data_IF_254552017785
#
_entry.id   IF_254552017785
#
_cell.length_a   1.000
_cell.length_b   1.000
_cell.length_c   1.000
_cell.angle_alpha   90.00
_cell.angle_beta   90.00
_cell.angle_gamma   90.00
#
_symmetry.space_group_name_H-M   'P 1'
#
loop_
_entity.id
_entity.type
_entity.pdbx_description
1 polymer ?
#
# COMPACT_ATOMS: atom_id res chain seq x y z
N UNK A 1 74.35 -1.81 37.46
CA UNK A 1 72.78 -1.70 37.79
C UNK A 1 71.86 -0.66 37.34
N UNK A 2 71.82 -0.11 36.39
CA UNK A 2 70.97 1.04 36.25
C UNK A 2 69.50 1.05 35.30
N UNK A 3 68.50 0.99 35.82
CA UNK A 3 67.56 0.33 35.17
C UNK A 3 66.99 1.09 34.29
N UNK A 4 66.61 1.06 32.83
CA UNK A 4 65.92 1.99 32.08
C UNK A 4 64.49 1.75 32.04
N UNK A 5 63.86 3.24 32.10
CA UNK A 5 62.02 2.72 32.93
C UNK A 5 61.55 2.83 31.01
N UNK A 6 60.92 2.33 30.32
CA UNK A 6 60.24 2.90 29.35
C UNK A 6 59.01 3.33 30.05
N UNK A 7 58.26 4.65 29.27
CA UNK A 7 56.97 4.94 29.42
C UNK A 7 56.11 4.97 28.37
N UNK A 8 55.27 4.34 28.27
CA UNK A 8 54.21 3.91 27.62
C UNK A 8 53.24 5.03 27.50
N UNK A 9 52.75 6.19 26.45
CA UNK A 9 51.89 6.96 26.78
C UNK A 9 50.47 6.14 25.72
N UNK A 10 49.96 6.28 26.79
CA UNK A 10 48.23 5.81 26.32
C UNK A 10 47.47 6.88 25.60
N UNK A 11 47.81 6.83 24.38
CA UNK A 11 46.42 8.05 23.42
C UNK A 11 45.46 7.38 23.66
N UNK A 12 44.36 7.95 24.60
CA UNK A 12 42.88 7.45 24.75
C UNK A 12 42.03 7.97 23.84
N UNK A 13 41.52 7.83 22.43
CA UNK A 13 40.94 8.78 21.55
C UNK A 13 39.67 8.32 22.89
N UNK A 14 38.67 9.27 23.13
CA UNK A 14 37.52 9.84 23.65
C UNK A 14 36.83 10.02 22.07
N UNK A 15 36.27 9.54 21.82
CA UNK A 15 35.30 9.66 20.76
C UNK A 15 33.83 9.95 21.30
N UNK A 16 33.78 11.75 21.79
CA UNK A 16 32.93 11.63 21.90
C UNK A 16 31.18 11.99 20.76
N UNK A 17 30.33 10.79 20.78
CA UNK A 17 29.27 10.72 20.27
C UNK A 17 28.65 12.50 20.36
N UNK A 18 28.36 13.06 19.42
CA UNK A 18 27.62 13.67 19.24
C UNK A 18 25.94 13.64 20.05
N UNK A 19 25.45 14.37 21.04
CA UNK A 19 24.00 14.02 21.11
C UNK A 19 23.32 14.49 19.64
N UNK A 20 22.22 12.84 20.12
CA UNK A 20 21.27 13.05 18.41
C UNK A 20 20.34 14.27 18.78
N UNK A 21 20.64 15.33 17.73
CA UNK A 21 19.49 16.43 18.15
C UNK A 21 18.53 16.23 17.70
N UNK A 22 16.92 16.87 18.79
CA UNK A 22 15.87 16.50 18.66
C UNK A 22 15.52 16.41 17.75
N UNK A 23 14.53 15.77 17.05
CA UNK A 23 13.70 16.09 15.55
C UNK A 23 12.77 16.76 15.81
N UNK A 24 13.20 18.17 14.69
CA UNK A 24 11.86 19.17 14.78
C UNK A 24 10.97 19.09 14.05
N UNK A 25 9.92 19.74 14.29
CA UNK A 25 8.60 19.74 13.53
C UNK A 25 8.34 20.52 12.68
N UNK A 26 8.46 19.54 11.12
CA UNK A 26 8.13 20.60 10.39
C UNK A 26 7.04 21.46 10.41
N UNK A 27 7.29 22.73 9.63
CA UNK A 27 6.31 23.77 9.41
C UNK A 27 5.53 23.82 7.55
N UNK A 28 6.38 22.84 6.89
CA UNK A 28 4.98 22.43 5.79
C UNK A 28 3.77 22.26 6.01
N UNK A 29 2.95 22.86 5.64
CA UNK A 29 1.20 22.63 5.63
C UNK A 29 0.52 21.32 4.36
N UNK A 30 0.16 20.30 4.90
CA UNK A 30 -0.56 19.48 4.43
C UNK A 30 -2.14 19.45 4.84
N UNK A 31 -2.94 18.89 3.80
CA UNK A 31 -4.15 18.96 3.90
C UNK A 31 -4.62 17.49 4.83
N UNK A 32 -5.03 17.53 6.15
CA UNK A 32 -5.00 16.83 6.89
C UNK A 32 -6.42 15.67 7.01
N UNK A 33 -7.39 16.70 6.41
CA UNK A 33 -8.77 16.48 6.24
C UNK A 33 -9.34 16.10 8.04
N UNK A 34 -9.61 15.23 8.63
CA UNK A 34 -10.56 15.42 10.03
C UNK A 34 -9.09 15.30 10.85
N UNK A 35 -8.32 14.69 10.78
CA UNK A 35 -6.50 15.15 11.67
C UNK A 35 -6.48 16.45 11.71
N UNK A 36 -6.62 16.98 13.46
CA UNK A 36 -6.66 18.23 13.78
C UNK A 36 -5.06 18.44 14.06
N UNK A 37 -4.84 19.44 13.36
CA UNK A 37 -2.61 19.89 13.46
C UNK A 37 -1.91 18.63 13.67
N UNK A 38 -1.61 17.38 12.72
CA UNK A 38 -0.93 16.33 12.79
C UNK A 38 0.73 17.30 13.79
N UNK A 39 1.27 16.61 14.30
CA UNK A 39 2.53 16.68 14.43
C UNK A 39 3.79 15.85 13.86
N UNK A 40 4.22 16.76 12.57
CA UNK A 40 4.59 15.72 11.57
C UNK A 40 6.64 16.19 11.56
N UNK A 41 7.03 14.97 11.56
CA UNK A 41 8.68 14.76 11.35
C UNK A 41 8.92 13.99 10.43
N UNK A 42 9.80 14.91 10.15
CA UNK A 42 10.74 14.12 8.73
C UNK A 42 12.32 13.76 9.22
N UNK A 43 12.73 12.36 8.75
CA UNK A 43 14.01 12.11 9.04
C UNK A 43 14.86 12.53 7.95
N UNK A 44 16.40 12.70 8.07
CA UNK A 44 17.64 13.28 7.35
C UNK A 44 17.82 12.05 6.57
N UNK A 45 17.73 11.92 5.42
CA UNK A 45 18.08 11.15 4.60
C UNK A 45 17.64 9.66 3.37
N UNK A 46 17.20 8.94 3.60
CA UNK A 46 16.51 7.80 2.91
C UNK A 46 15.57 7.87 4.19
N UNK A 47 14.43 7.45 3.67
CA UNK A 47 13.00 7.15 4.78
C UNK A 47 13.34 5.68 4.46
N UNK A 48 13.31 4.97 5.77
CA UNK A 48 12.89 3.50 5.83
C UNK A 48 11.84 3.16 6.62
N UNK A 49 10.94 3.84 6.84
CA UNK A 49 9.26 3.88 7.21
C UNK A 49 8.64 4.76 7.51
N UNK A 50 6.88 4.74 7.69
CA UNK A 50 6.15 5.96 7.97
C UNK A 50 5.47 5.15 9.63
N UNK A 51 5.32 6.48 10.40
CA UNK A 51 4.56 5.32 11.63
C UNK A 51 3.54 6.74 11.73
N UNK A 52 2.27 6.33 11.84
CA UNK A 52 0.82 7.02 12.03
C UNK A 52 0.98 6.89 13.72
N UNK A 53 1.48 7.57 14.50
CA UNK A 53 1.74 8.06 16.37
C UNK A 53 0.68 8.43 17.18
N UNK A 54 -0.30 7.52 17.47
CA UNK A 54 -1.51 8.07 17.77
C UNK A 54 -1.06 7.86 19.25
N UNK A 55 -1.53 9.29 20.02
CA UNK A 55 -1.35 9.20 21.21
C UNK A 55 -2.33 8.86 22.09
N UNK A 56 -1.99 8.63 23.50
CA UNK A 56 -2.88 7.68 24.16
C UNK A 56 -3.78 8.63 24.87
N UNK A 57 -4.96 8.44 26.09
CA UNK A 57 -5.62 9.59 26.28
C UNK A 57 -5.16 10.94 27.02
N UNK A 58 -4.21 10.77 27.61
CA UNK A 58 -3.31 12.62 27.65
C UNK A 58 -3.19 12.95 26.57
N UNK A 59 -3.46 12.95 25.78
CA UNK A 59 -3.27 13.79 24.67
C UNK A 59 -1.47 13.48 23.93
N UNK A 60 -1.11 14.04 22.69
CA UNK A 60 0.45 14.21 22.34
C UNK A 60 1.12 15.03 23.68
N UNK A 61 2.21 14.39 23.73
CA UNK A 61 3.06 15.31 25.14
C UNK A 61 4.45 14.61 24.85
N UNK A 62 5.12 14.75 26.35
CA UNK A 62 6.78 14.48 26.27
C UNK A 62 6.95 12.65 25.87
N UNK A 63 6.19 11.74 26.17
CA UNK A 63 6.75 10.95 25.45
C UNK A 63 6.34 10.41 24.28
N UNK A 64 5.18 10.73 23.65
CA UNK A 64 4.62 10.86 22.23
C UNK A 64 6.09 11.63 21.49
N UNK A 65 6.68 13.11 21.95
CA UNK A 65 7.63 13.36 21.28
C UNK A 65 8.96 13.19 21.40
N UNK A 66 9.56 12.30 22.49
CA UNK A 66 10.91 10.78 22.74
C UNK A 66 10.11 10.07 21.32
N UNK A 67 9.60 9.60 21.50
CA UNK A 67 9.45 8.16 20.49
C UNK A 67 9.40 9.05 19.39
N UNK A 68 8.72 9.85 18.76
CA UNK A 68 8.97 10.38 17.25
C UNK A 68 10.62 10.87 17.21
N UNK A 69 11.13 11.31 18.19
CA UNK A 69 12.58 11.42 17.95
C UNK A 69 13.36 9.97 17.59
N UNK A 70 12.84 9.26 18.38
CA UNK A 70 13.42 7.92 18.33
C UNK A 70 13.34 7.06 16.81
N UNK A 71 12.08 7.17 16.67
CA UNK A 71 11.50 6.57 15.00
C UNK A 71 11.87 7.38 13.52
N UNK A 72 12.52 9.27 14.40
CA UNK A 72 13.46 9.77 13.01
C UNK A 72 14.67 9.79 13.17
N UNK A 73 15.23 9.44 14.48
CA UNK A 73 16.23 8.95 14.62
C UNK A 73 16.94 7.58 13.54
N UNK A 74 15.88 6.74 13.33
CA UNK A 74 15.76 5.39 12.73
C UNK A 74 15.75 5.81 11.23
N UNK A 75 15.11 6.79 10.90
CA UNK A 75 14.67 6.80 9.70
C UNK A 75 13.56 6.97 9.38
N UNK A 76 12.13 7.19 10.16
CA UNK A 76 10.90 7.04 10.03
C UNK A 76 10.61 7.91 9.69
N UNK A 77 9.54 8.65 8.98
CA UNK A 77 8.45 9.68 9.17
C UNK A 77 7.84 9.28 10.17
N UNK A 78 7.72 10.26 11.07
CA UNK A 78 6.39 10.51 12.02
C UNK A 78 5.26 11.30 11.83
N UNK A 79 3.68 11.19 11.52
CA UNK A 79 3.13 11.67 11.86
C UNK A 79 1.84 11.55 13.01
N UNK A 80 1.87 12.45 13.50
CA UNK A 80 1.55 12.53 14.47
C UNK A 80 0.32 12.51 15.07
N UNK A 81 -0.67 12.29 15.50
CA UNK A 81 -2.22 11.85 16.26
C UNK A 81 -2.13 12.31 17.50
N UNK A 82 -2.97 13.73 18.06
CA UNK A 82 -3.35 13.79 19.20
C UNK A 82 -4.43 13.24 19.07
N UNK A 83 -4.90 11.88 20.02
CA UNK A 83 -6.06 11.12 20.52
C UNK A 83 -7.43 11.64 20.72
N UNK A 84 -7.24 12.46 22.00
CA UNK A 84 -8.37 13.55 22.55
C UNK A 84 -8.88 14.60 20.87
N UNK A 85 -8.21 15.44 20.74
CA UNK A 85 -8.61 16.63 19.87
C UNK A 85 -9.15 15.38 18.24
N UNK A 86 -8.17 14.24 17.64
CA UNK A 86 -9.23 13.51 16.79
C UNK A 86 -10.07 13.18 17.34
N UNK A 87 -10.67 12.46 18.20
CA UNK A 87 -11.77 12.18 18.70
C UNK A 87 -12.83 12.98 19.11
N UNK A 88 -12.15 14.25 19.22
CA UNK A 88 -13.37 15.80 19.28
C UNK A 88 -13.84 15.99 17.84
N UNK A 89 -12.86 16.05 17.21
CA UNK A 89 -12.95 15.99 15.49
C UNK A 89 -14.16 15.52 15.10
N UNK A 90 -13.96 13.60 15.08
CA UNK A 90 -14.30 12.93 14.63
C UNK A 90 -16.37 12.98 14.98
N UNK A 91 -16.05 13.31 16.75
CA UNK A 91 -17.35 13.11 17.10
C UNK A 91 -17.88 14.59 16.74
N UNK A 92 -17.32 15.59 16.38
CA UNK A 92 -18.30 16.60 15.54
C UNK A 92 -18.17 16.51 13.92
N UNK A 93 -17.76 15.83 13.15
CA UNK A 93 -18.31 15.52 11.63
C UNK A 93 -19.59 15.18 11.16
N UNK A 94 -20.02 16.01 9.80
CA UNK A 94 -21.14 15.80 9.58
C UNK A 94 -21.01 14.95 8.82
N UNK A 95 -21.77 13.32 9.37
CA UNK A 95 -21.93 11.67 9.06
C UNK A 95 -22.60 11.69 7.91
N UNK A 96 -23.59 13.52 7.54
CA UNK A 96 -24.38 13.14 6.11
C UNK A 96 -23.70 13.52 4.90
N UNK A 97 -22.19 14.04 4.67
CA UNK A 97 -21.37 14.43 3.82
C UNK A 97 -20.85 12.96 3.33
N UNK A 98 -20.89 11.98 3.76
CA UNK A 98 -20.29 10.47 3.91
C UNK A 98 -21.54 9.33 4.01
N UNK A 99 -22.62 8.80 3.65
CA UNK A 99 -23.48 8.22 3.65
C UNK A 99 -23.55 7.68 5.32
N UNK A 100 -23.38 8.67 5.73
CA UNK A 100 -23.92 8.30 7.63
C UNK A 100 -22.97 7.89 8.42
N UNK A 101 -21.62 7.32 7.83
CA UNK A 101 -20.35 7.24 8.46
C UNK A 101 -19.05 7.55 8.40
N UNK A 102 -18.01 7.65 9.39
CA UNK A 102 -17.01 8.33 9.28
C UNK A 102 -16.02 7.50 8.74
N UNK A 103 -15.30 8.54 7.44
CA UNK A 103 -14.28 7.40 7.06
C UNK A 103 -12.76 8.04 7.41
N UNK A 104 -11.57 7.18 8.51
CA UNK A 104 -11.10 7.54 8.60
C UNK A 104 -9.55 7.60 7.81
N UNK A 105 -9.53 6.08 6.66
CA UNK A 105 -8.55 5.97 6.18
C UNK A 105 -8.16 6.58 4.96
N UNK A 106 -8.98 7.67 4.15
CA UNK A 106 -8.19 8.38 3.51
C UNK A 106 -7.57 9.65 3.77
N UNK A 107 -8.08 10.10 4.92
CA UNK A 107 -7.37 11.29 5.81
C UNK A 107 -5.67 10.45 5.82
N UNK A 108 -5.73 9.48 6.43
CA UNK A 108 -4.27 9.14 6.91
C UNK A 108 -3.39 8.59 5.81
N UNK A 109 -4.29 8.16 4.52
CA UNK A 109 -3.56 7.47 3.12
C UNK A 109 -3.09 8.89 2.35
N UNK A 110 -4.08 9.50 2.20
CA UNK A 110 -3.64 11.18 1.48
C UNK A 110 -2.18 11.77 2.81
N UNK A 111 -2.62 11.76 3.92
CA UNK A 111 -1.94 12.63 4.40
C UNK A 111 0.22 11.89 4.50
N UNK A 112 -0.27 10.55 4.71
CA UNK A 112 1.03 9.74 4.50
C UNK A 112 1.61 10.16 3.09
N UNK A 113 1.35 10.00 2.03
CA UNK A 113 1.98 10.11 1.00
C UNK A 113 2.20 11.66 0.50
N UNK A 114 1.39 12.92 1.25
CA UNK A 114 1.94 13.89 1.03
C UNK A 114 2.97 14.36 2.01
N UNK A 115 3.30 13.49 2.85
CA UNK A 115 4.36 13.61 3.53
C UNK A 115 5.34 13.39 3.10
N UNK A 116 5.44 11.92 2.85
CA UNK A 116 6.22 11.36 2.26
C UNK A 116 6.84 11.49 0.95
N UNK A 117 6.05 12.63 0.38
CA UNK A 117 7.01 13.09 -0.91
C UNK A 117 6.93 14.03 -0.84
N UNK A 118 6.60 15.02 0.06
CA UNK A 118 7.96 16.14 0.82
C UNK A 118 9.12 15.95 1.06
N UNK A 119 8.94 14.66 1.10
CA UNK A 119 10.61 13.93 1.71
C UNK A 119 12.06 13.81 0.21
N UNK A 120 11.26 13.87 -0.58
CA UNK A 120 11.73 13.91 -2.03
C UNK A 120 12.61 12.41 -2.05
N UNK A 121 11.67 11.44 -0.89
CA UNK A 121 12.46 10.12 -0.58
C UNK A 121 11.99 9.13 -2.48
N UNK A 122 12.49 8.18 -3.00
CA UNK A 122 12.47 7.56 -4.11
C UNK A 122 11.30 6.37 -3.61
N UNK A 123 11.41 5.56 -2.29
CA UNK A 123 10.62 4.88 -1.99
C UNK A 123 9.21 5.13 -1.28
N UNK A 124 7.71 4.32 -1.68
CA UNK A 124 6.66 4.48 -0.70
C UNK A 124 7.09 3.72 0.17
N UNK A 125 6.32 4.22 1.52
CA UNK A 125 6.08 3.20 2.54
C UNK A 125 4.70 3.14 3.14
N UNK A 126 3.82 2.11 3.11
CA UNK A 126 3.01 2.10 3.86
C UNK A 126 2.62 2.79 5.39
N UNK A 127 1.90 3.24 5.86
CA UNK A 127 1.71 3.78 6.93
C UNK A 127 1.81 2.57 7.83
N UNK A 128 2.57 2.72 9.12
CA UNK A 128 2.73 1.75 10.38
C UNK A 128 1.34 2.35 10.97
N UNK A 129 0.25 2.21 11.69
CA UNK A 129 -0.85 2.79 12.57
C UNK A 129 -0.34 2.30 13.72
N UNK A 130 -0.41 3.28 14.81
CA UNK A 130 0.46 2.71 16.85
C UNK A 130 0.06 3.35 17.19
N UNK A 131 -0.36 2.76 18.47
CA UNK A 131 -0.96 3.40 19.63
C UNK A 131 -1.06 2.32 20.67
N UNK A 132 -0.49 3.31 21.92
CA UNK A 132 -1.10 2.25 23.59
C UNK A 132 -2.07 3.09 24.05
N UNK A 133 -2.74 2.03 24.25
CA UNK A 133 -4.23 2.37 25.22
C UNK A 133 -5.51 2.77 24.80
N UNK A 134 -6.00 4.17 24.37
CA UNK A 134 -6.59 4.53 23.52
C UNK A 134 -6.34 4.88 22.20
N UNK A 135 -4.80 4.98 22.35
CA UNK A 135 -4.48 5.15 20.70
C UNK A 135 -4.39 3.84 19.98
N UNK A 136 -4.25 2.51 20.82
CA UNK A 136 -4.12 1.35 20.61
C UNK A 136 -5.54 0.56 20.17
N UNK A 137 -6.39 1.35 20.64
CA UNK A 137 -8.02 0.87 20.41
C UNK A 137 -8.32 1.23 19.07
N UNK A 138 -7.75 2.88 19.10
CA UNK A 138 -8.16 3.58 17.73
C UNK A 138 -7.64 2.92 16.33
N UNK A 139 -6.26 2.13 16.64
CA UNK A 139 -5.19 1.62 15.71
C UNK A 139 -6.48 0.16 14.93
N UNK A 140 -6.89 -0.29 15.91
CA UNK A 140 -7.39 -1.41 15.55
C UNK A 140 -9.06 -0.91 15.15
N UNK A 141 -9.51 0.09 15.59
CA UNK A 141 -10.87 0.56 14.24
C UNK A 141 -10.59 1.17 13.36
N UNK A 142 -9.24 1.55 13.42
CA UNK A 142 -8.97 1.60 11.57
C UNK A 142 -8.98 0.88 10.89
N UNK A 143 -8.66 -0.33 11.29
CA UNK A 143 -8.10 -1.50 10.86
C UNK A 143 -9.27 -1.95 10.25
N UNK A 144 -10.27 -1.80 10.71
CA UNK A 144 -11.87 -2.27 10.67
C UNK A 144 -11.93 -1.64 8.82
N UNK A 145 -11.80 -0.36 8.74
CA UNK A 145 -12.14 0.60 7.36
C UNK A 145 -11.15 0.51 6.82
N UNK A 146 -10.29 -0.45 6.86
CA UNK A 146 -9.06 -0.46 6.22
C UNK A 146 -9.14 -1.42 4.76
N UNK A 147 -8.56 -0.42 3.87
CA UNK A 147 -8.98 -1.24 2.34
C UNK A 147 -7.63 -1.57 2.11
N UNK A 148 -7.71 -2.57 1.24
CA UNK A 148 -6.03 -3.57 1.08
C UNK A 148 -4.97 -2.87 0.46
N UNK A 149 -4.02 -3.15 1.36
CA UNK A 149 -2.30 -2.01 0.63
C UNK A 149 -2.77 -0.59 0.87
N UNK A 150 -3.47 -0.16 2.04
CA UNK A 150 -3.27 0.90 1.95
C UNK A 150 -2.79 1.38 3.37
N UNK A 151 -2.53 0.62 4.47
CA UNK A 151 -1.92 0.59 5.54
C UNK A 151 -1.00 -0.77 5.92
N UNK A 152 0.12 -0.59 6.17
CA UNK A 152 1.84 -1.41 6.08
C UNK A 152 1.54 -2.35 7.37
N UNK A 153 1.01 -2.02 9.09
CA UNK A 153 0.88 -3.16 9.75
C UNK A 153 -0.11 -1.83 10.72
N UNK A 154 -0.71 -2.73 11.72
CA UNK A 154 -1.31 -2.30 12.86
C UNK A 154 -1.13 -2.85 13.95
N UNK A 155 -0.43 -1.60 14.92
CA UNK A 155 0.22 -2.08 16.17
C UNK A 155 -0.65 -1.42 17.11
N UNK A 156 -1.20 -2.52 17.99
CA UNK A 156 -1.69 -2.25 19.73
C UNK A 156 -1.24 -2.78 20.74
N UNK A 157 -0.59 -1.82 21.33
CA UNK A 157 -0.15 -1.93 22.93
C UNK A 157 -1.41 -1.89 23.67
N UNK A 158 -1.44 -2.57 24.78
CA UNK A 158 -2.61 -2.56 25.70
C UNK A 158 -3.76 -2.21 25.72
N UNK A 159 -4.80 -2.31 24.15
CA UNK A 159 -5.76 -1.74 23.65
C UNK A 159 -6.89 -1.43 24.76
N UNK A 160 -7.70 -0.71 24.51
CA UNK A 160 -8.58 -0.60 25.00
C UNK A 160 -9.76 -1.19 24.24
N UNK A 161 -11.18 -1.85 24.78
CA UNK A 161 -12.32 -2.26 24.31
C UNK A 161 -12.88 -1.21 23.17
N UNK A 162 -12.97 -1.28 21.90
CA UNK A 162 -13.65 0.21 21.23
C UNK A 162 -13.64 1.20 21.45
N UNK A 163 -13.96 2.53 20.89
CA UNK A 163 -13.42 3.69 20.76
C UNK A 163 -14.34 4.47 21.73
N UNK A 164 -13.94 5.84 21.78
CA UNK A 164 -15.38 6.84 22.24
C UNK A 164 -15.74 7.56 21.72
N UNK A 165 -16.96 6.99 20.82
CA UNK A 165 -17.20 7.16 19.53
C UNK A 165 -18.70 6.60 18.77
N UNK A 166 -19.38 7.23 19.27
CA UNK A 166 -20.81 6.66 18.67
C UNK A 166 -21.13 6.97 17.10
N UNK A 167 -21.03 7.66 16.44
CA UNK A 167 -21.06 7.70 15.09
C UNK A 167 -20.06 6.53 14.94
N UNK A 168 -20.94 5.63 13.68
CA UNK A 168 -20.52 4.50 13.23
C UNK A 168 -19.46 5.20 12.44
N UNK A 169 -18.55 4.13 11.99
CA UNK A 169 -17.55 4.32 10.94
C UNK A 169 -17.98 3.23 9.70
N UNK A 170 -17.31 3.49 8.83
CA UNK A 170 -17.74 3.11 7.22
C UNK A 170 -17.09 1.93 7.38
N UNK A 171 -17.66 0.65 7.61
CA UNK A 171 -17.20 -0.43 7.34
C UNK A 171 -18.37 -1.73 7.40
N UNK A 172 -18.24 -3.00 6.68
CA UNK A 172 -19.05 -3.99 6.71
C UNK A 172 -19.09 -4.44 8.22
N UNK A 173 -17.78 -4.23 8.83
CA UNK A 173 -17.65 -5.01 10.05
C UNK A 173 -18.13 -5.24 10.86
N UNK A 174 -18.83 -6.34 11.89
CA UNK A 174 -19.34 -6.25 12.93
C UNK A 174 -18.95 -5.10 13.93
N UNK A 175 -19.93 -4.32 15.10
CA UNK A 175 -20.22 -3.23 15.46
C UNK A 175 -21.00 -3.69 16.89
N UNK A 176 -20.58 -2.93 17.96
CA UNK A 176 -21.14 -3.30 19.18
C UNK A 176 -20.95 -1.57 20.04
N UNK A 177 -22.25 -1.49 20.34
CA UNK A 177 -22.29 -0.16 21.43
C UNK A 177 -22.36 -0.33 22.91
N UNK A 178 -21.25 0.05 23.62
CA UNK A 178 -20.91 -0.53 24.65
C UNK A 178 -21.01 0.96 25.62
N UNK A 179 -21.88 1.53 26.66
CA UNK A 179 -22.13 2.88 26.67
C UNK A 179 -21.68 3.51 25.52
N UNK A 180 -20.63 5.02 25.86
CA UNK A 180 -20.06 5.65 24.95
C UNK A 180 -19.06 5.33 23.99
N UNK A 181 -18.67 3.80 23.95
CA UNK A 181 -18.15 3.54 23.14
C UNK A 181 -18.37 2.62 22.14
N UNK A 182 -17.95 2.22 21.03
CA UNK A 182 -17.94 1.11 20.20
C UNK A 182 -16.64 0.52 19.51
N UNK A 183 -17.31 -0.92 19.63
CA UNK A 183 -16.65 -1.97 20.04
C UNK A 183 -16.69 -2.66 18.44
N UNK A 184 -15.59 -2.33 17.55
CA UNK A 184 -15.28 -3.02 15.99
C UNK A 184 -15.05 -4.02 16.00
N UNK A 185 -15.47 -5.44 15.30
CA UNK A 185 -15.01 -6.78 14.78
C UNK A 185 -14.02 -5.61 13.80
N UNK A 186 -13.70 -6.47 12.98
CA UNK A 186 -12.68 -6.61 11.16
C UNK A 186 -13.57 -7.30 10.45
N UNK A 187 -13.55 -6.89 9.13
CA UNK A 187 -14.56 -7.73 7.68
C UNK A 187 -14.15 -8.92 7.50
N UNK A 188 -15.08 -10.01 7.28
CA UNK A 188 -14.94 -11.46 6.01
C UNK A 188 -13.73 -11.21 5.92
N UNK A 189 -13.04 -12.54 5.62
CA UNK A 189 -11.80 -12.39 4.71
C UNK A 189 -10.32 -12.54 5.18
N UNK A 190 -9.41 -12.23 4.50
CA UNK A 190 -8.14 -11.89 5.07
C UNK A 190 -7.80 -10.64 5.47
N UNK A 191 -7.00 -10.31 6.19
CA UNK A 191 -6.75 -9.17 7.28
C UNK A 191 -6.51 -7.94 6.12
N UNK A 192 -7.00 -6.94 5.94
CA UNK A 192 -6.18 -5.66 5.09
C UNK A 192 -4.53 -5.45 5.19
N UNK A 193 -4.14 -5.66 6.45
CA UNK A 193 -2.92 -5.16 6.76
C UNK A 193 -2.86 -6.46 8.09
N UNK A 194 -1.03 -6.36 8.40
CA UNK A 194 -1.14 -7.70 9.40
C UNK A 194 -1.24 -6.46 10.72
N UNK A 195 -2.13 -7.35 12.06
CA UNK A 195 -1.96 -6.88 12.90
C UNK A 195 -1.04 -7.63 14.44
N UNK A 196 -0.73 -6.67 15.11
CA UNK A 196 -0.18 -7.42 16.17
C UNK A 196 -1.01 -6.31 17.42
N UNK A 197 -0.89 -7.23 18.07
CA UNK A 197 -1.42 -6.58 19.66
C UNK A 197 -0.55 -7.02 20.70
N UNK A 198 0.41 -6.72 21.40
CA UNK A 198 0.85 -7.06 22.41
C UNK A 198 -0.03 -6.65 23.89
N UNK A 199 0.46 -7.67 25.11
CA UNK A 199 -0.61 -6.82 26.37
C UNK A 199 0.59 -7.07 27.76
N UNK A 200 0.82 -6.20 28.28
CA UNK A 200 1.57 -6.12 29.55
C UNK A 200 0.77 -6.67 30.50
N UNK A 201 1.42 -6.95 32.12
CA UNK A 201 0.51 -7.04 33.23
C UNK A 201 -0.98 -6.13 33.56
N UNK A 202 -0.65 -5.10 32.85
CA UNK A 202 -1.25 -3.74 33.74
C UNK A 202 -2.52 -3.66 32.04
N UNK A 203 -2.44 -4.28 31.35
CA UNK A 203 -3.54 -4.35 30.41
C UNK A 203 -4.65 -4.56 31.06
N UNK A 204 -5.92 -3.90 29.81
CA UNK A 204 -7.38 -4.10 30.46
C UNK A 204 -8.02 -5.21 29.79
N UNK A 205 -8.59 -5.52 30.73
CA UNK A 205 -9.60 -7.05 30.36
C UNK A 205 -10.12 -6.85 29.14
N UNK A 206 -11.38 -5.88 29.33
CA UNK A 206 -12.11 -6.25 27.88
C UNK A 206 -11.24 -5.66 27.00
N UNK A 207 -10.21 -4.98 27.08
CA UNK A 207 -9.67 -4.53 25.93
C UNK A 207 -8.99 -6.27 25.55
N UNK A 208 -8.02 -6.83 26.21
CA UNK A 208 -7.44 -8.37 26.06
C UNK A 208 -8.74 -9.27 25.18
N UNK A 209 -10.00 -9.43 26.13
CA UNK A 209 -10.49 -9.95 25.88
C UNK A 209 -11.27 -9.61 24.17
N UNK A 210 -11.24 -8.51 23.63
CA UNK A 210 -11.73 -8.10 22.93
C UNK A 210 -10.34 -7.95 21.56
N UNK A 211 -9.30 -8.09 21.47
CA UNK A 211 -8.21 -8.79 21.12
C UNK A 211 -8.11 -10.27 20.74
N UNK A 212 -8.72 -10.96 21.36
CA UNK A 212 -8.59 -12.68 21.55
C UNK A 212 -9.65 -12.75 20.42
N UNK A 213 -11.10 -12.34 20.28
CA UNK A 213 -12.22 -12.19 19.85
C UNK A 213 -11.66 -11.67 18.87
N UNK A 214 -11.16 -11.03 18.27
CA UNK A 214 -10.67 -10.66 16.93
C UNK A 214 -9.57 -11.76 16.39
N UNK A 215 -8.56 -12.25 16.72
CA UNK A 215 -7.45 -13.18 16.53
C UNK A 215 -8.67 -14.49 16.39
N UNK A 216 -9.45 -14.67 17.03
CA UNK A 216 -10.56 -15.86 16.81
C UNK A 216 -11.06 -15.87 15.36
N UNK A 217 -11.79 -14.56 14.69
CA UNK A 217 -12.16 -14.71 14.17
C UNK A 217 -10.76 -14.60 12.79
N UNK A 218 -9.31 -13.86 12.96
CA UNK A 218 -8.54 -13.69 12.13
C UNK A 218 -7.69 -14.25 12.55
N UNK A 219 -6.70 -15.70 12.42
CA UNK A 219 -6.08 -16.47 12.93
C UNK A 219 -4.73 -15.96 13.00
N UNK A 220 -4.60 -15.10 11.91
CA UNK A 220 -3.38 -14.42 11.53
C UNK A 220 -2.96 -13.24 12.42
N UNK A 221 -3.55 -12.91 13.02
CA UNK A 221 -3.69 -11.64 14.29
C UNK A 221 -2.69 -12.00 15.45
N UNK A 222 -1.39 -11.37 15.57
CA UNK A 222 -0.42 -11.64 16.57
C UNK A 222 -0.86 -11.07 17.46
N UNK A 223 -1.11 -11.94 18.89
CA UNK A 223 -1.08 -11.98 20.21
C UNK A 223 0.06 -12.09 20.79
N UNK A 224 1.08 -11.03 21.47
CA UNK A 224 1.91 -10.97 22.44
C UNK A 224 1.62 -10.70 23.84
N UNK A 225 2.45 -11.13 24.94
CA UNK A 225 2.60 -10.64 26.18
C UNK A 225 4.50 -10.20 26.40
N UNK A 226 3.95 -9.57 27.40
CA UNK A 226 5.30 -8.72 27.68
C UNK A 226 5.41 -8.56 28.82
N UNK A 227 6.63 -8.65 29.91
CA UNK A 227 6.50 -8.36 31.24
C UNK A 227 7.56 -7.09 31.16
N UNK A 228 7.35 -6.36 30.48
CA UNK A 228 7.94 -4.93 30.25
C UNK A 228 6.74 -4.02 30.38
N UNK A 229 7.01 -2.53 30.53
CA UNK A 229 6.04 -1.54 30.38
C UNK A 229 5.87 -1.47 29.11
N UNK A 230 4.21 -0.64 29.04
CA UNK A 230 4.08 -0.56 27.57
C UNK A 230 4.77 0.07 26.43
N UNK A 231 5.39 1.19 27.14
CA UNK A 231 6.18 2.23 26.51
C UNK A 231 7.42 1.98 25.73
N UNK A 232 8.09 0.98 26.87
CA UNK A 232 9.22 0.24 26.54
C UNK A 232 9.13 -0.79 25.47
N UNK A 233 7.62 -1.89 25.30
CA UNK A 233 7.59 -2.28 24.42
C UNK A 233 7.13 -1.97 23.72
N UNK A 234 6.03 -0.90 23.16
CA UNK A 234 5.53 -0.32 22.30
C UNK A 234 6.94 0.46 21.24
N UNK A 235 7.68 0.73 21.55
CA UNK A 235 9.19 1.24 21.01
C UNK A 235 9.62 0.18 20.88
N UNK A 236 9.75 -0.57 21.28
CA UNK A 236 10.71 -1.86 20.59
C UNK A 236 9.99 -2.66 19.70
N UNK A 237 9.03 -2.73 19.55
CA UNK A 237 8.18 -3.62 18.44
C UNK A 237 7.78 -2.40 17.97
N UNK A 238 8.00 -0.90 17.43
CA UNK A 238 8.10 -0.06 16.92
C UNK A 238 9.33 -0.17 15.79
N UNK A 239 10.57 -0.45 16.31
CA UNK A 239 11.83 -0.34 15.62
C UNK A 239 11.86 -1.73 14.71
N UNK A 240 11.59 -2.57 15.27
CA UNK A 240 11.74 -3.80 14.41
C UNK A 240 10.48 -3.74 13.01
N UNK A 241 9.56 -3.34 13.34
CA UNK A 241 8.34 -3.14 12.07
C UNK A 241 8.91 -1.87 11.24
N UNK A 242 9.54 -0.84 11.70
CA UNK A 242 10.22 -0.10 10.65
C UNK A 242 11.37 -0.46 10.02
N UNK A 243 12.22 -1.43 10.78
CA UNK A 243 13.10 -2.03 9.92
C UNK A 243 12.45 -3.91 8.72
N UNK A 244 11.43 -3.92 9.15
CA UNK A 244 10.53 -4.68 8.32
C UNK A 244 9.95 -3.79 7.43
N UNK A 245 9.69 -2.67 6.86
CA UNK A 245 9.02 -1.74 6.45
C UNK A 245 10.13 -1.69 4.91
N UNK A 246 11.15 -1.75 4.85
CA UNK A 246 12.00 -1.12 4.15
C UNK A 246 12.20 -2.48 3.03
N UNK A 247 11.71 -4.00 3.28
CA UNK A 247 12.12 -5.03 2.44
C UNK A 247 10.73 -5.60 1.72
N UNK A 248 10.94 -5.37 0.41
CA UNK A 248 10.39 -6.00 -0.79
C UNK A 248 10.67 -7.59 -0.38
N UNK A 249 9.67 -8.36 -0.15
CA UNK A 249 9.84 -9.87 0.06
C UNK A 249 10.25 -10.88 -1.20
N UNK A 250 10.59 -10.11 -2.20
CA UNK A 250 11.08 -11.23 -3.27
C UNK A 250 12.36 -11.40 -3.52
N UNK A 251 12.52 -11.91 -4.97
CA UNK A 251 14.38 -11.90 -5.26
C UNK A 251 14.85 -11.32 -6.03
N UNK A 252 13.42 -10.45 -6.81
CA UNK A 252 13.41 -9.41 -7.65
C UNK A 252 13.95 -7.91 -6.90
N UNK A 253 13.44 -8.11 -5.59
CA UNK A 253 13.93 -6.64 -4.70
C UNK A 253 12.59 -5.86 -5.84
N UNK A 254 11.26 -5.87 -6.35
CA UNK A 254 10.40 -5.26 -6.91
C UNK A 254 9.05 -5.27 -5.82
N UNK A 255 8.30 -4.13 -5.78
CA UNK A 255 7.22 -4.22 -5.31
C UNK A 255 6.18 -5.09 -6.31
N UNK A 256 6.42 -6.38 -5.62
CA UNK A 256 5.80 -7.39 -6.31
C UNK A 256 4.31 -8.45 -5.58
N UNK A 257 3.36 -8.92 -6.09
CA UNK A 257 2.24 -9.66 -4.98
C UNK A 257 2.52 -10.50 -6.22
N UNK A 258 2.53 -12.02 -5.58
CA UNK A 258 2.95 -13.37 -6.08
C UNK A 258 2.00 -14.22 -5.91
N UNK A 259 1.09 -14.27 -6.75
CA UNK A 259 -0.29 -15.48 -6.55
C UNK A 259 0.12 -16.56 -7.04
N UNK A 260 0.80 -17.75 -6.22
CA UNK A 260 1.26 -19.16 -7.00
C UNK A 260 -0.39 -20.08 -7.42
N UNK A 261 -0.09 -20.69 -8.27
CA UNK A 261 -1.10 -21.35 -9.12
C UNK A 261 -0.56 -22.87 -10.01
N UNK A 262 -1.05 -23.91 -9.78
CA UNK A 262 -0.81 -24.70 -10.44
C UNK A 262 -0.93 -24.74 -12.14
N UNK A 263 -0.17 -24.61 -13.32
CA UNK A 263 -0.57 -23.85 -14.38
C UNK A 263 -1.17 -24.43 -15.23
N UNK A 264 -2.51 -24.58 -15.50
CA UNK A 264 -3.60 -25.35 -16.21
C UNK A 264 -3.53 -24.79 -17.81
N UNK A 265 -2.93 -23.46 -18.11
CA UNK A 265 -2.35 -23.25 -19.54
C UNK A 265 -1.00 -22.77 -19.87
N UNK A 266 -0.10 -23.37 -19.61
CA UNK A 266 1.39 -23.09 -19.94
C UNK A 266 1.71 -21.61 -20.10
N UNK A 267 0.93 -20.86 -18.85
CA UNK A 267 0.83 -19.34 -19.53
C UNK A 267 0.59 -18.90 -17.92
N UNK A 268 1.58 -17.82 -17.53
CA UNK A 268 1.54 -16.77 -16.22
C UNK A 268 1.12 -15.80 -16.65
N UNK A 269 0.32 -14.42 -15.58
CA UNK A 269 0.16 -13.27 -16.16
C UNK A 269 1.39 -12.15 -15.19
N UNK A 270 1.25 -11.22 -15.75
CA UNK A 270 1.93 -9.89 -15.48
C UNK A 270 0.85 -9.22 -15.07
N UNK A 271 0.70 -7.98 -14.74
CA UNK A 271 -0.19 -7.30 -14.35
C UNK A 271 0.17 -6.29 -13.56
N UNK A 272 -0.35 -5.33 -13.91
CA UNK A 272 0.10 -3.62 -13.74
C UNK A 272 -1.30 -2.99 -13.22
N UNK A 273 -1.14 -3.02 -11.59
CA UNK A 273 -1.99 -1.82 -10.94
C UNK A 273 -2.27 -0.65 -11.65
N UNK A 274 -3.79 -0.43 -11.31
CA UNK A 274 -3.83 1.16 -11.46
C UNK A 274 -2.77 1.88 -10.29
N UNK A 275 -2.72 3.25 -10.64
CA UNK A 275 -1.93 4.19 -9.97
C UNK A 275 -2.59 3.77 -8.13
N UNK A 276 -4.11 3.58 -7.70
CA UNK A 276 -3.83 3.44 -6.30
C UNK A 276 -3.29 1.96 -5.52
N UNK A 277 -2.10 1.43 -6.42
CA UNK A 277 -1.23 0.54 -6.32
C UNK A 277 -2.21 -1.39 -6.31
N UNK A 278 -1.52 -2.30 -5.25
CA UNK A 278 -2.45 -3.67 -5.85
C UNK A 278 -3.63 -4.03 -4.99
N UNK A 279 -4.82 -3.07 -5.27
CA UNK A 279 -5.97 -3.83 -4.84
C UNK A 279 -6.73 -3.75 -5.60
N UNK A 280 -8.30 -4.09 -4.74
CA UNK A 280 -9.44 -4.19 -5.34
C UNK A 280 -9.59 -4.85 -6.42
N UNK A 281 -9.72 -4.37 -7.71
CA UNK A 281 -9.90 -4.79 -9.29
C UNK A 281 -8.51 -5.77 -9.67
N UNK A 282 -6.95 -5.10 -8.95
CA UNK A 282 -6.05 -5.57 -9.00
C UNK A 282 -5.86 -6.92 -8.93
N UNK A 283 -6.35 -7.17 -7.30
CA UNK A 283 -6.54 -8.29 -6.42
C UNK A 283 -7.00 -9.25 -6.99
N UNK A 284 -8.53 -8.62 -7.09
CA UNK A 284 -9.68 -9.52 -7.49
C UNK A 284 -9.65 -10.55 -8.55
N UNK A 285 -8.84 -9.86 -10.16
CA UNK A 285 -8.82 -10.36 -11.31
C UNK A 285 -7.62 -11.14 -11.36
N UNK A 286 -6.43 -10.63 -10.45
CA UNK A 286 -5.21 -11.81 -9.85
C UNK A 286 -5.70 -12.83 -9.39
N UNK A 287 -6.63 -12.95 -8.53
CA UNK A 287 -7.00 -13.91 -7.48
C UNK A 287 -7.69 -14.71 -8.06
N UNK A 288 -8.57 -14.17 -9.67
CA UNK A 288 -9.35 -15.04 -10.29
C UNK A 288 -8.78 -15.62 -11.16
N UNK A 289 -7.74 -15.17 -12.01
CA UNK A 289 -6.94 -15.84 -12.50
C UNK A 289 -6.07 -16.99 -12.17
N UNK A 290 -5.31 -16.61 -10.62
CA UNK A 290 -4.91 -17.58 -9.76
C UNK A 290 -5.75 -19.16 -9.86
N UNK A 291 -6.79 -18.47 -9.17
CA UNK A 291 -8.16 -19.62 -8.81
C UNK A 291 -8.46 -20.58 -10.56
N UNK A 292 -8.39 -19.72 -11.91
CA UNK A 292 -8.17 -20.42 -13.01
C UNK A 292 -7.51 -20.98 -13.26
N UNK A 293 -6.08 -21.33 -12.40
CA UNK A 293 -4.68 -21.86 -12.65
C UNK A 293 -3.55 -21.35 -13.50
N UNK A 294 -3.89 -20.01 -13.62
CA UNK A 294 -2.81 -19.25 -14.41
C UNK A 294 -2.18 -18.26 -12.85
N UNK A 295 -0.52 -18.47 -12.52
CA UNK A 295 -0.19 -17.92 -11.83
C UNK A 295 -0.05 -16.19 -12.12
N UNK A 296 0.05 -15.52 -10.94
CA UNK A 296 0.05 -14.13 -11.36
C UNK A 296 1.45 -13.60 -10.73
N UNK A 297 2.08 -12.59 -11.28
CA UNK A 297 2.81 -11.22 -10.59
C UNK A 297 2.07 -9.95 -10.61
N UNK A 298 1.14 -9.45 -9.64
CA UNK A 298 1.00 -8.07 -9.73
C UNK A 298 2.07 -7.23 -9.43
N UNK A 299 2.28 -6.18 -10.29
CA UNK A 299 3.35 -4.82 -9.95
C UNK A 299 2.68 -4.23 -9.31
N UNK A 300 3.17 -3.57 -7.91
CA UNK A 300 2.20 -2.71 -7.34
C UNK A 300 2.61 -1.19 -8.07
N UNK A 301 1.95 -0.60 -8.59
CA UNK A 301 2.12 0.51 -9.69
C UNK A 301 2.94 1.82 -8.57
N UNK A 302 1.89 1.80 -7.61
CA UNK A 302 1.82 3.03 -6.98
C UNK A 302 3.30 2.92 -5.94
N UNK A 303 3.70 1.46 -5.37
CA UNK A 303 4.89 1.97 -5.28
C UNK A 303 6.36 1.26 -6.17
N UNK A 304 5.99 1.29 -6.83
CA UNK A 304 6.80 0.91 -8.54
C UNK A 304 7.25 2.37 -9.14
N UNK A 305 6.06 3.22 -9.54
CA UNK A 305 6.32 4.43 -10.28
C UNK A 305 6.10 5.38 -8.71
N UNK A 306 6.43 5.78 -7.49
CA UNK A 306 6.33 6.30 -6.94
C UNK A 306 7.31 7.56 -6.83
N UNK A 307 8.62 7.54 -7.62
CA UNK A 307 9.96 8.06 -8.51
C UNK A 307 9.31 7.93 -9.59
N UNK A 308 9.65 8.96 -10.28
CA UNK A 308 9.80 8.90 -11.77
C UNK A 308 10.71 7.82 -12.46
N UNK A 309 10.06 7.03 -13.44
CA UNK A 309 10.86 6.00 -14.42
C UNK A 309 10.54 5.97 -15.45
N UNK A 310 12.16 5.91 -16.65
CA UNK A 310 12.05 5.96 -18.10
C UNK A 310 11.36 4.40 -17.97
N UNK A 311 10.50 4.12 -19.53
CA UNK A 311 10.24 3.38 -20.06
C UNK A 311 10.85 2.02 -20.56
N UNK A 312 11.92 2.07 -20.38
CA UNK A 312 13.65 1.31 -20.51
C UNK A 312 13.65 0.63 -19.41
N UNK A 313 13.40 1.31 -18.01
CA UNK A 313 13.87 0.91 -16.29
C UNK A 313 12.38 -0.63 -16.89
N UNK A 314 10.83 0.25 -17.13
CA UNK A 314 10.02 -0.68 -17.00
C UNK A 314 10.45 -1.71 -17.67
N UNK A 315 10.47 -1.54 -19.07
CA UNK A 315 10.78 -3.24 -19.75
C UNK A 315 11.91 -3.72 -19.27
N UNK A 316 12.46 -3.35 -18.88
CA UNK A 316 14.18 -4.23 -18.18
C UNK A 316 13.74 -4.86 -16.84
N UNK A 317 12.87 -4.49 -16.25
CA UNK A 317 12.37 -5.31 -14.99
C UNK A 317 11.50 -6.37 -14.96
N UNK A 318 10.04 -5.77 -16.59
CA UNK A 318 9.07 -6.65 -17.00
C UNK A 318 9.83 -8.12 -17.30
N UNK A 319 10.86 -7.52 -18.02
CA UNK A 319 12.02 -8.65 -18.78
C UNK A 319 12.33 -9.70 -17.48
N UNK A 320 13.14 -8.88 -16.27
CA UNK A 320 13.68 -10.13 -15.13
C UNK A 320 12.51 -10.53 -14.48
N UNK A 321 10.84 -9.79 -14.36
CA UNK A 321 9.88 -10.59 -13.81
C UNK A 321 9.35 -11.98 -14.86
N UNK A 322 9.01 -11.75 -16.39
CA UNK A 322 9.10 -12.68 -16.87
C UNK A 322 10.00 -13.72 -17.07
N UNK A 323 11.22 -13.65 -17.09
CA UNK A 323 12.34 -14.47 -16.86
C UNK A 323 12.39 -15.45 -16.17
N UNK A 324 12.11 -14.94 -14.76
CA UNK A 324 12.41 -15.43 -13.54
C UNK A 324 11.06 -16.06 -13.71
N UNK A 325 9.89 -15.56 -13.62
CA UNK A 325 8.75 -16.60 -13.02
C UNK A 325 8.39 -17.71 -14.20
N UNK A 326 8.63 -17.54 -15.50
CA UNK A 326 8.31 -18.95 -16.24
C UNK A 326 9.26 -19.64 -16.32
N UNK A 327 10.23 -19.38 -15.61
CA UNK A 327 11.51 -20.63 -15.29
C UNK A 327 10.94 -21.28 -13.93
N UNK A 328 10.11 -20.42 -13.09
CA UNK A 328 9.86 -21.01 -11.65
C UNK A 328 8.93 -22.21 -11.79
N UNK A 329 8.19 -21.40 -12.32
CA UNK A 329 6.24 -22.10 -12.84
C UNK A 329 6.60 -23.02 -14.11
N UNK A 330 7.34 -22.92 -14.63
CA UNK A 330 7.97 -23.35 -16.03
C UNK A 330 6.96 -23.61 -17.28
N UNK A 331 6.23 -22.17 -17.26
CA UNK A 331 5.36 -21.69 -18.32
C UNK A 331 6.20 -21.35 -19.47
N UNK A 332 5.09 -21.11 -21.30
CA UNK A 332 5.94 -20.64 -21.92
C UNK A 332 5.36 -19.43 -22.43
N UNK A 333 4.05 -18.80 -21.54
CA UNK A 333 3.35 -17.87 -22.28
C UNK A 333 2.86 -17.04 -21.13
N UNK A 334 3.02 -15.34 -21.51
CA UNK A 334 3.06 -14.59 -20.97
C UNK A 334 1.27 -13.80 -21.04
N UNK A 335 0.68 -13.40 -20.29
CA UNK A 335 -0.38 -12.94 -20.41
C UNK A 335 -0.10 -11.55 -19.88
N UNK A 336 -0.20 -10.13 -20.35
CA UNK A 336 0.02 -8.59 -19.86
C UNK A 336 -1.20 -8.36 -19.68
N UNK A 337 -1.49 -7.60 -18.17
CA UNK A 337 -2.64 -7.11 -18.28
C UNK A 337 -1.78 -5.73 -17.63
N UNK A 338 -2.60 -4.78 -17.70
CA UNK A 338 -2.87 -3.02 -17.43
C UNK A 338 -4.55 -2.62 -17.25
N UNK A 339 -4.20 -2.02 -15.85
CA UNK A 339 -5.78 -1.33 -15.81
C UNK A 339 -5.64 0.38 -14.88
N UNK A 340 -5.96 0.61 -15.93
CA UNK A 340 -6.32 2.22 -15.43
C UNK A 340 -4.61 2.79 -15.87
N UNK A 341 -3.73 3.58 -14.55
CA UNK A 341 -2.22 3.54 -14.97
C UNK A 341 -1.84 2.96 -15.50
N UNK A 342 -1.64 1.46 -15.21
CA UNK A 342 -1.12 -0.01 -15.39
C UNK A 342 -1.27 -0.18 -17.22
N UNK A 343 -2.52 0.35 -17.44
CA UNK A 343 -2.79 0.30 -19.17
C UNK A 343 -2.03 1.13 -19.92
N UNK A 344 -1.96 2.09 -19.44
CA UNK A 344 -0.99 3.74 -19.92
C UNK A 344 0.32 3.12 -20.50
N UNK A 345 0.73 2.27 -18.92
CA UNK A 345 2.16 2.30 -19.25
C UNK A 345 3.00 0.82 -19.89
N UNK A 346 1.87 -0.41 -20.17
CA UNK A 346 2.08 -1.63 -20.45
C UNK A 346 2.60 -1.60 -21.93
N UNK A 347 2.07 -0.35 -22.85
CA UNK A 347 2.22 -0.85 -24.68
C UNK A 347 3.23 -0.04 -25.30
N UNK A 348 4.19 1.02 -24.31
CA UNK A 348 5.18 1.30 -24.30
C UNK A 348 6.14 0.32 -24.20
N UNK A 349 6.11 0.20 -22.67
CA UNK A 349 6.97 -1.04 -22.31
C UNK A 349 6.59 -2.70 -23.01
N UNK A 350 5.83 -2.87 -23.35
CA UNK A 350 5.88 -4.18 -24.57
C UNK A 350 6.89 -4.09 -25.53
N UNK A 351 6.73 -2.56 -26.13
CA UNK A 351 7.89 -2.71 -27.59
C UNK A 351 8.75 -2.45 -26.73
N UNK A 352 9.57 -2.26 -25.68
CA UNK A 352 10.87 -1.83 -25.55
C UNK A 352 11.80 -3.45 -25.21
N UNK A 353 10.61 -4.68 -24.86
CA UNK A 353 10.99 -5.66 -24.08
C UNK A 353 11.64 -6.32 -25.63
N UNK A 354 12.90 -7.53 -24.97
CA UNK A 354 13.38 -8.43 -25.08
C UNK A 354 13.27 -9.19 -26.23
N UNK A 355 13.78 -9.21 -27.50
CA UNK A 355 12.70 -10.62 -28.02
C UNK A 355 12.38 -11.50 -27.65
N UNK A 356 13.39 -12.33 -26.84
CA UNK A 356 12.69 -13.65 -26.14
C UNK A 356 11.78 -13.36 -25.52
N UNK A 357 11.56 -12.38 -24.49
CA UNK A 357 10.64 -12.32 -23.64
C UNK A 357 9.50 -11.48 -24.42
N UNK A 358 9.32 -10.74 -25.33
CA UNK A 358 8.47 -10.60 -26.61
C UNK A 358 7.54 -11.15 -27.03
N UNK A 359 8.01 -12.20 -27.24
CA UNK A 359 7.97 -13.53 -27.95
C UNK A 359 6.85 -14.44 -27.27
N UNK A 360 7.36 -14.34 -26.01
CA UNK A 360 6.27 -15.09 -24.89
C UNK A 360 5.17 -14.48 -24.70
N UNK A 361 4.78 -12.93 -24.69
CA UNK A 361 3.34 -12.51 -25.00
C UNK A 361 2.39 -12.68 -25.98
N UNK A 362 1.35 -13.68 -25.01
CA UNK A 362 0.26 -13.93 -26.25
C UNK A 362 -0.97 -13.03 -26.28
N UNK A 363 -0.73 -12.17 -25.28
CA UNK A 363 -1.93 -11.49 -25.05
C UNK A 363 -1.68 -10.21 -24.37
N UNK A 364 -1.99 -9.01 -24.64
CA UNK A 364 -1.96 -7.85 -23.78
C UNK A 364 -3.30 -7.27 -23.82
N UNK A 365 -4.04 -7.59 -22.21
CA UNK A 365 -5.43 -6.54 -21.84
C UNK A 365 -5.29 -5.67 -21.45
N UNK A 366 -5.48 -4.51 -22.06
CA UNK A 366 -5.48 -2.96 -21.70
C UNK A 366 -7.25 -3.11 -20.89
N UNK A 367 -7.09 -2.24 -19.65
CA UNK A 367 -8.37 -2.42 -18.89
C UNK A 367 -8.44 -1.05 -18.63
N UNK A 368 -9.37 -0.07 -19.36
CA UNK A 368 -9.53 1.57 -19.00
C UNK A 368 -8.40 2.10 -19.37
N UNK A 369 -7.84 1.89 -20.65
CA UNK A 369 -7.14 2.76 -21.07
C UNK A 369 -6.98 4.23 -21.51
N UNK A 370 -6.22 5.05 -21.50
CA UNK A 370 -6.17 6.71 -21.65
C UNK A 370 -5.49 7.14 -22.85
N UNK A 371 -5.68 8.28 -23.12
CA UNK A 371 -4.80 8.62 -24.01
C UNK A 371 -3.32 9.43 -23.10
N UNK A 372 -3.30 8.99 -22.12
CA UNK A 372 -1.67 10.07 -21.27
C UNK A 372 -1.33 9.29 -20.56
N UNK A 373 0.28 9.00 -20.56
CA UNK A 373 0.87 8.64 -19.33
C UNK A 373 1.66 9.31 -18.85
N UNK A 374 2.32 9.28 -17.47
CA UNK A 374 3.20 9.92 -16.96
C UNK A 374 3.90 8.54 -16.23
N UNK A 375 4.76 8.89 -16.02
CA UNK A 375 5.46 7.39 -15.58
C UNK A 375 6.34 7.72 -13.87
N UNK A 376 5.27 8.28 -13.44
CA UNK A 376 5.02 8.77 -12.11
C UNK A 376 3.51 9.01 -11.53
N UNK A 377 3.36 8.63 -10.43
CA UNK A 377 2.25 8.90 -9.83
C UNK A 377 2.32 10.01 -9.35
N UNK A 378 1.15 10.62 -9.96
CA UNK A 378 1.05 12.31 -8.66
C UNK A 378 0.20 12.23 -7.77
N UNK A 379 0.32 12.61 -6.99
CA UNK A 379 -0.48 12.80 -5.52
C UNK A 379 -1.66 14.03 -6.34
N UNK A 380 -0.71 14.73 -6.83
CA UNK A 380 -2.37 15.80 -7.17
C UNK A 380 -3.25 15.21 -8.37
N UNK A 381 -2.72 14.40 -9.03
CA UNK A 381 -3.77 13.85 -9.49
C UNK A 381 -4.65 12.96 -9.86
N UNK A 382 -4.51 12.33 -8.25
CA UNK A 382 -6.15 11.77 -7.23
C UNK A 382 -6.80 12.65 -6.76
N UNK A 383 -6.46 14.23 -6.81
CA UNK A 383 -6.92 15.51 -5.97
C UNK A 383 -7.86 15.79 -7.27
N UNK A 384 -7.86 15.34 -8.36
CA UNK A 384 -8.26 15.89 -9.74
C UNK A 384 -7.81 16.77 -10.68
N UNK A 385 -6.66 16.79 -10.72
CA UNK A 385 -5.51 17.95 -11.61
C UNK A 385 -5.29 16.71 -12.84
N UNK A 386 -5.60 17.25 -13.77
CA UNK A 386 -4.67 16.61 -14.67
C UNK A 386 -3.09 16.07 -14.96
N UNK A 387 -2.58 14.92 -15.33
CA UNK A 387 -1.44 15.65 -15.13
C UNK A 387 -0.72 15.81 -16.77
N UNK A 388 0.47 15.80 -17.03
CA UNK A 388 0.96 17.02 -18.07
C UNK A 388 0.81 15.31 -19.51
N UNK A 389 0.93 14.39 -19.21
CA UNK A 389 0.83 13.33 -20.29
C UNK A 389 2.09 13.39 -20.98
N UNK A 390 3.66 13.58 -20.25
CA UNK A 390 4.72 13.76 -20.77
C UNK A 390 5.37 12.60 -21.40
N UNK A 391 4.88 11.20 -21.01
CA UNK A 391 5.18 9.69 -21.44
C UNK A 391 4.34 9.48 -22.70
N UNK A 392 3.44 10.19 -23.37
CA UNK A 392 3.42 10.14 -24.52
C UNK A 392 1.88 9.82 -24.59
N UNK A 393 1.17 8.96 -25.82
CA UNK A 393 0.17 8.57 -26.40
C UNK A 393 -0.22 6.71 -26.13
N UNK A 394 -0.75 6.21 -24.91
CA UNK A 394 -0.22 4.87 -25.33
C UNK A 394 -1.09 4.02 -26.25
N UNK A 395 -2.40 4.53 -27.29
CA UNK A 395 -2.97 3.87 -28.53
C UNK A 395 -1.90 4.75 -29.63
N UNK A 396 -0.89 5.44 -29.56
CA UNK A 396 0.12 5.94 -30.45
C UNK A 396 1.11 4.71 -30.37
N UNK A 397 1.61 4.31 -29.13
CA UNK A 397 2.31 2.72 -28.67
C UNK A 397 1.94 1.64 -29.26
N UNK A 398 1.30 1.86 -29.49
CA UNK A 398 0.21 0.05 -29.93
C UNK A 398 -0.20 0.30 -31.23
N UNK A 399 0.41 1.15 -31.98
CA UNK A 399 0.22 1.10 -33.60
C UNK A 399 2.03 0.09 -34.37
N UNK A 400 2.65 -0.16 -33.56
CA UNK A 400 3.71 -1.02 -33.78
C UNK A 400 3.40 -2.69 -32.97
N UNK A 401 2.39 -2.58 -32.79
CA UNK A 401 2.18 -3.75 -31.36
C UNK A 401 1.10 -4.52 -32.82
N UNK A 402 1.53 -5.94 -32.66
CA UNK A 402 0.13 -6.79 -33.80
C UNK A 402 -1.04 -6.80 -32.85
N UNK A 403 -1.83 -6.09 -33.46
CA UNK A 403 -3.30 -6.06 -32.96
C UNK A 403 -4.25 -6.98 -32.03
N UNK A 404 -3.85 -8.69 -32.81
CA UNK A 404 -4.29 -9.59 -32.98
C UNK A 404 -3.90 -10.29 -31.38
N UNK A 405 -2.71 -9.39 -30.98
CA UNK A 405 -2.37 -9.42 -29.39
C UNK A 405 -3.24 -8.62 -28.33
N UNK A 406 -3.87 -7.63 -28.83
CA UNK A 406 -4.06 -6.79 -27.86
C UNK A 406 -5.68 -6.99 -28.03
N UNK A 407 -6.00 -6.51 -26.62
CA UNK A 407 -7.15 -6.21 -25.70
C UNK A 407 -7.91 -5.08 -25.45
N UNK A 408 -8.83 -4.14 -25.78
CA UNK A 408 -8.93 -3.42 -25.50
C UNK A 408 -10.30 -3.64 -23.98
N UNK A 409 -10.18 -3.50 -23.07
CA UNK A 409 -11.86 -3.29 -22.37
C UNK A 409 -11.82 -2.15 -21.41
N UNK A 410 -13.27 -1.32 -21.68
CA UNK A 410 -13.70 -0.73 -21.35
C UNK A 410 -15.27 -0.51 -20.56
N UNK A 411 -15.48 0.25 -19.59
CA UNK A 411 -16.75 0.57 -19.03
C UNK A 411 -17.59 1.12 -19.86
N UNK A 412 -18.58 0.53 -20.55
CA UNK A 412 -19.70 1.73 -20.67
C UNK A 412 -20.24 3.45 -20.14
N UNK A 413 -19.96 3.18 -18.65
CA UNK A 413 -19.99 4.55 -18.29
C UNK A 413 -18.45 4.86 -17.86
N UNK A 414 -17.55 4.50 -18.27
CA UNK A 414 -16.00 4.97 -18.34
C UNK A 414 -16.08 6.57 -18.52
N UNK A 415 -15.11 7.40 -18.55
CA UNK A 415 -14.77 8.35 -18.40
C UNK A 415 -14.77 8.96 -19.37
N UNK A 416 -14.77 10.46 -20.06
CA UNK A 416 -14.12 10.79 -21.65
C UNK A 416 -12.73 10.67 -22.08
N UNK A 417 -11.82 10.25 -21.25
CA UNK A 417 -10.95 9.72 -21.31
C UNK A 417 -10.15 8.76 -21.85
N UNK A 418 -10.76 7.79 -21.50
CA UNK A 418 -11.07 6.16 -22.28
C UNK A 418 -10.70 6.67 -23.31
N UNK A 419 -9.46 5.35 -24.04
CA UNK A 419 -9.06 5.39 -25.50
C UNK A 419 -9.18 4.03 -26.28
N UNK A 420 -9.92 3.14 -25.50
CA UNK A 420 -10.51 2.02 -26.12
C UNK A 420 -10.89 1.87 -27.49
N UNK A 421 -11.81 2.86 -27.58
CA UNK A 421 -12.56 3.22 -29.04
C UNK A 421 -12.11 3.53 -29.85
N UNK A 422 -10.72 4.11 -29.95
CA UNK A 422 -9.75 4.51 -31.11
C UNK A 422 -9.34 3.46 -31.36
N UNK A 423 -9.37 2.49 -30.73
CA UNK A 423 -8.50 1.17 -31.52
C UNK A 423 -9.69 0.55 -32.48
N UNK A 424 -10.73 0.83 -32.77
CA UNK A 424 -11.81 -0.48 -33.02
C UNK A 424 -11.12 -0.55 -34.73
N UNK A 425 -11.09 -0.18 -35.20
CA UNK A 425 -10.53 -0.39 -36.84
C UNK A 425 -9.12 -0.38 -37.04
N UNK A 426 -8.33 -1.09 -35.82
CA UNK A 426 -6.57 -1.64 -35.90
C UNK A 426 -6.94 -2.89 -36.03
N UNK A 427 -7.78 -3.72 -36.09
CA UNK A 427 -7.75 -4.84 -35.82
C UNK A 427 -7.59 -5.68 -34.54
N UNK A 428 -7.89 -5.27 -33.45
CA UNK A 428 -7.29 -5.29 -31.88
C UNK A 428 -8.79 -5.75 -31.63
N UNK A 429 -9.40 -6.53 -30.30
CA UNK A 429 -10.46 -7.00 -29.62
C UNK A 429 -10.62 -5.77 -29.04
N UNK A 430 -11.40 -4.77 -29.18
CA UNK A 430 -12.02 -3.98 -28.20
C UNK A 430 -13.72 -4.28 -27.36
N UNK A 431 -13.39 -4.58 -26.24
CA UNK A 431 -15.30 -4.87 -26.21
C UNK A 431 -15.54 -3.82 -24.82
N UNK A 432 -16.62 -3.45 -24.89
CA UNK A 432 -17.20 -2.25 -23.90
C UNK A 432 -18.15 -3.65 -22.86
N UNK A 433 -17.95 -3.59 -21.67
CA UNK A 433 -18.55 -3.64 -20.48
C UNK A 433 -19.46 -2.91 -19.87
N UNK A 434 -20.43 -3.64 -19.31
CA UNK A 434 -21.25 -2.56 -18.47
C UNK A 434 -20.54 -1.91 -17.33
N UNK A 435 -21.16 -0.75 -16.61
CA UNK A 435 -19.85 -0.04 -15.32
C UNK A 435 -19.25 1.04 -16.08
N UNK A 436 -18.57 1.96 -14.37
CA UNK A 436 -17.91 2.66 -15.02
C UNK A 436 -16.53 2.24 -15.14
N UNK A 437 -15.37 2.93 -14.26
CA UNK A 437 -13.84 3.04 -14.74
C UNK A 437 -13.63 1.41 -13.48
N UNK A 438 -14.63 1.66 -12.72
CA UNK A 438 -14.44 0.11 -11.81
C UNK A 438 -15.19 -1.17 -12.16
N UNK A 439 -15.73 -0.53 -13.98
CA UNK A 439 -16.80 -1.84 -14.16
C UNK A 439 -17.97 -2.12 -13.11
N UNK A 440 -18.28 -1.10 -12.38
CA UNK A 440 -19.25 -1.86 -11.35
C UNK A 440 -18.99 -2.96 -10.34
N UNK A 441 -17.80 -2.93 -9.85
CA UNK A 441 -16.87 -4.43 -9.70
C UNK A 441 -17.25 -5.84 -9.75
N UNK A 442 -17.86 -5.56 -11.38
CA UNK A 442 -17.92 -7.44 -12.21
C UNK A 442 -16.95 -7.54 -12.29
N UNK A 443 -16.12 -7.96 -11.11
CA UNK A 443 -14.46 -8.22 -11.67
C UNK A 443 -14.76 -9.67 -12.17
N UNK A 444 -15.78 -10.89 -11.70
CA UNK A 444 -15.73 -11.91 -12.59
C UNK A 444 -16.00 -11.76 -14.04
N UNK A 445 -16.97 -10.94 -14.51
CA UNK A 445 -17.12 -11.02 -16.05
C UNK A 445 -15.88 -10.52 -16.43
N UNK A 446 -15.43 -8.80 -16.40
CA UNK A 446 -14.04 -8.99 -16.32
C UNK A 446 -13.55 -9.87 -16.79
N UNK A 447 -12.31 -10.30 -15.96
CA UNK A 447 -11.50 -11.67 -15.78
C UNK A 447 -12.06 -12.51 -16.26
N UNK A 448 -13.39 -12.93 -16.79
CA UNK A 448 -13.76 -14.17 -17.89
C UNK A 448 -13.72 -13.94 -19.48
N UNK A 449 -13.97 -12.25 -19.36
CA UNK A 449 -13.54 -12.10 -20.68
C UNK A 449 -12.34 -11.95 -21.36
N UNK A 450 -11.09 -11.69 -20.10
CA UNK A 450 -9.77 -11.94 -20.29
C UNK A 450 -9.22 -13.16 -20.71
N UNK A 451 -10.24 -14.31 -20.00
CA UNK A 451 -9.51 -16.09 -20.16
C UNK A 451 -9.79 -16.24 -21.24
N UNK A 452 -10.94 -15.78 -21.73
CA UNK A 452 -11.51 -16.50 -22.77
C UNK A 452 -11.32 -15.77 -24.16
N UNK A 453 -10.69 -14.35 -24.22
CA UNK A 453 -9.43 -14.24 -24.92
C UNK A 453 -8.31 -15.05 -25.49
N UNK A 454 -7.70 -15.25 -23.90
CA UNK A 454 -6.39 -16.01 -23.54
C UNK A 454 -6.60 -17.30 -24.30
N UNK A 455 -7.74 -18.12 -24.25
CA UNK A 455 -7.85 -19.53 -24.56
C UNK A 455 -8.01 -19.37 -26.20
N UNK A 456 -9.03 -18.57 -26.46
CA UNK A 456 -8.94 -18.62 -27.86
C UNK A 456 -7.34 -18.21 -28.83
N UNK A 457 -6.55 -16.81 -27.99
CA UNK A 457 -4.96 -16.97 -28.53
C UNK A 457 -4.29 -18.12 -28.36
N UNK A 458 -4.37 -18.85 -27.74
CA UNK A 458 -2.92 -20.61 -27.31
C UNK A 458 -4.14 -21.24 -28.27
N UNK A 459 -5.10 -21.43 -29.11
CA UNK A 459 -5.14 -22.00 -29.94
C UNK A 459 -4.92 -21.99 -31.63
N UNK A 460 -4.40 -20.99 -31.80
CA UNK A 460 -4.32 -20.17 -32.95
C UNK A 460 -2.96 -20.13 -33.02
#
# INVERSE_FOLDING_TARGET
MIKTILLATACVCMLAAAPADAAEETTQSFESGLIPSPHIFLPEGEVKGTVMLISNAAGWGDYEKAEADRLVAEGAVVIGVDFPSYVQALSGYDVSLNDGCIYMVSDIESLSQQVQRATGNNAYHLPIVAGIGEGGALALAIAAQTPDATIGQTLAVDPLAGIPLTKELCTPASKKVIGERTVYGLSDGALPDPIITVFTPKADKDGRAHAEALQKAHSEIEIRDSTDDAQTVFGDTLDDLVTASGAFGNPLGLPLAVLEATPAFDTMAVIYSGDGGWRDIDKEVGGTLQKEGIPVVGVDSLHYFWSERKPEETASDLSKIIDFYRKQWKVKHVLLVGYSFGADVVPATYQLLKPAEKSSVVQLSLLSLSHQVDYVISVLGWLGQKTEGAGGDPVADLKNVDPKLVQCVYGKEDDDDVACPALKDSGAEVVELPGDHHFDENYDLLTKTIIDALKRRLQD
#
